data_IF_582543866580
#
_entry.id   IF_582543866580
#
_cell.length_a   1.000
_cell.length_b   1.000
_cell.length_c   1.000
_cell.angle_alpha   90.00
_cell.angle_beta   90.00
_cell.angle_gamma   90.00
#
_symmetry.space_group_name_H-M   'P 1'
#
loop_
_entity.id
_entity.type
_entity.pdbx_description
1 polymer ?
#
# COMPACT_ATOMS: atom_id res chain seq x y z
N UNK A 1 -24.30 -38.21 17.35
CA UNK A 1 -23.48 -37.93 18.36
C UNK A 1 -22.09 -37.63 17.94
N UNK A 2 -21.50 -38.69 17.51
CA UNK A 2 -20.03 -38.80 16.49
C UNK A 2 -19.99 -38.15 15.82
N UNK A 3 -20.92 -37.64 14.57
CA UNK A 3 -20.90 -36.72 13.67
C UNK A 3 -20.94 -35.11 14.18
N UNK A 4 -22.02 -34.99 15.10
CA UNK A 4 -21.59 -33.74 16.04
C UNK A 4 -20.05 -33.13 16.53
N UNK A 5 -19.89 -33.89 17.41
CA UNK A 5 -17.91 -34.41 17.51
C UNK A 5 -16.47 -34.15 16.82
N UNK A 6 -17.04 -34.81 15.90
CA UNK A 6 -16.45 -34.57 14.47
C UNK A 6 -16.68 -32.99 13.98
N UNK A 7 -17.43 -32.42 14.07
CA UNK A 7 -17.79 -31.44 13.14
C UNK A 7 -17.43 -29.72 13.96
N UNK A 8 -17.09 -30.66 15.71
CA UNK A 8 -16.47 -29.28 16.39
C UNK A 8 -15.00 -29.27 16.44
N UNK A 9 -14.52 -30.37 16.16
CA UNK A 9 -13.15 -30.84 16.30
C UNK A 9 -12.78 -29.92 14.66
N UNK A 10 -12.92 -30.73 13.56
CA UNK A 10 -12.74 -29.65 11.93
C UNK A 10 -13.15 -28.29 12.04
N UNK A 11 -14.00 -28.07 12.61
CA UNK A 11 -14.44 -26.24 12.48
C UNK A 11 -13.53 -25.72 13.97
N UNK A 12 -13.10 -25.99 14.87
CA UNK A 12 -11.92 -25.47 16.07
C UNK A 12 -10.45 -25.30 15.18
N UNK A 13 -10.10 -26.81 14.26
CA UNK A 13 -9.42 -26.77 13.46
C UNK A 13 -8.94 -25.93 12.59
N UNK A 14 -9.99 -25.80 11.69
CA UNK A 14 -9.80 -24.74 10.25
C UNK A 14 -9.72 -23.39 11.34
N UNK A 15 -10.63 -22.82 12.05
CA UNK A 15 -10.70 -21.59 12.90
C UNK A 15 -8.87 -21.46 13.86
N UNK A 16 -8.76 -22.36 14.27
CA UNK A 16 -7.17 -22.31 14.65
C UNK A 16 -6.12 -21.74 13.57
N UNK A 17 -6.11 -22.42 12.61
CA UNK A 17 -5.10 -22.17 11.20
C UNK A 17 -5.24 -20.82 10.98
N UNK A 18 -6.60 -20.29 10.44
CA UNK A 18 -7.11 -18.94 10.00
C UNK A 18 -6.42 -18.18 10.96
N UNK A 19 -6.23 -18.03 12.25
CA UNK A 19 -5.87 -17.28 13.18
C UNK A 19 -4.73 -17.63 13.43
N UNK A 20 -3.77 -18.51 13.33
CA UNK A 20 -2.18 -18.65 13.28
C UNK A 20 -1.95 -17.90 12.35
N UNK A 21 -2.15 -17.99 10.77
CA UNK A 21 -1.64 -17.27 10.03
C UNK A 21 -1.85 -15.77 10.11
N UNK A 22 -2.94 -15.08 10.24
CA UNK A 22 -3.31 -13.77 10.20
C UNK A 22 -2.11 -13.28 11.65
N UNK A 23 -2.33 -14.36 13.01
CA UNK A 23 -1.24 -13.59 14.26
C UNK A 23 0.35 -13.81 13.72
N UNK A 24 0.58 -14.50 12.87
CA UNK A 24 1.84 -14.42 11.85
C UNK A 24 2.26 -13.28 11.07
N UNK A 25 1.24 -12.90 10.57
CA UNK A 25 1.28 -11.81 9.44
C UNK A 25 0.90 -10.77 10.22
N UNK A 26 0.89 -10.11 11.17
CA UNK A 26 0.42 -9.23 11.89
C UNK A 26 1.58 -9.11 13.01
N UNK A 27 2.29 -9.57 13.22
CA UNK A 27 3.80 -10.43 13.65
C UNK A 27 4.50 -9.68 13.01
N UNK A 28 4.21 -10.25 11.78
CA UNK A 28 5.64 -9.43 10.56
C UNK A 28 5.84 -8.26 10.54
N UNK A 29 4.54 -8.17 10.39
CA UNK A 29 4.24 -6.51 10.26
C UNK A 29 4.36 -5.71 11.30
N UNK A 30 4.17 -6.10 12.54
CA UNK A 30 4.79 -5.49 13.43
C UNK A 30 6.65 -5.46 13.75
N UNK A 31 6.85 -6.30 13.26
CA UNK A 31 8.86 -6.55 12.96
C UNK A 31 8.98 -5.69 11.76
N UNK A 32 8.84 -5.83 10.78
CA UNK A 32 8.79 -4.95 9.41
C UNK A 32 8.74 -3.20 10.22
N UNK A 33 7.51 -2.91 10.88
CA UNK A 33 7.37 -1.76 11.49
C UNK A 33 8.70 -0.79 12.01
N UNK A 34 8.93 -2.09 13.33
CA UNK A 34 10.37 -1.73 13.89
C UNK A 34 11.60 -1.73 13.09
N UNK A 35 11.63 -2.32 12.64
CA UNK A 35 12.97 -2.28 10.78
C UNK A 35 12.59 -0.89 10.69
N UNK A 36 11.70 -0.93 10.05
CA UNK A 36 11.56 0.63 9.08
C UNK A 36 12.18 1.74 9.66
N UNK A 37 11.91 1.50 11.18
CA UNK A 37 12.52 2.63 11.83
C UNK A 37 14.01 2.96 12.08
N UNK A 38 14.84 1.48 12.32
CA UNK A 38 15.71 1.70 12.05
C UNK A 38 16.72 1.61 10.81
N UNK A 39 15.69 1.09 9.69
CA UNK A 39 15.97 1.18 8.27
C UNK A 39 16.20 2.81 8.14
N UNK A 40 15.18 3.51 8.39
CA UNK A 40 14.80 4.81 8.18
C UNK A 40 16.11 5.69 8.67
N UNK A 41 16.73 5.35 9.46
CA UNK A 41 17.79 6.25 10.25
C UNK A 41 18.75 5.65 9.40
N UNK A 42 18.93 4.29 9.29
CA UNK A 42 20.29 3.98 8.39
C UNK A 42 20.44 5.01 7.34
N UNK A 43 19.36 4.72 5.95
CA UNK A 43 18.97 6.02 5.11
C UNK A 43 19.60 6.75 5.35
N UNK A 44 19.04 8.00 6.41
CA UNK A 44 19.26 9.04 6.16
C UNK A 44 21.28 9.05 6.85
N UNK A 45 21.45 8.49 7.39
CA UNK A 45 23.07 8.03 7.70
C UNK A 45 24.02 7.50 6.80
N UNK A 46 23.55 6.70 6.01
CA UNK A 46 24.40 6.47 4.97
C UNK A 46 24.12 6.15 3.29
N UNK A 47 22.71 7.16 2.95
CA UNK A 47 22.36 6.80 1.85
C UNK A 47 23.51 7.43 0.73
N UNK A 48 24.05 8.57 1.20
CA UNK A 48 24.98 9.26 0.20
C UNK A 48 26.22 8.35 -0.53
N UNK A 49 26.56 6.55 0.57
CA UNK A 49 27.35 5.94 -0.10
C UNK A 49 27.10 5.29 -1.30
N UNK A 50 26.11 4.65 -1.13
CA UNK A 50 25.22 3.62 -2.15
C UNK A 50 24.22 3.43 -2.69
N UNK A 51 23.67 4.42 -3.59
CA UNK A 51 22.22 4.68 -4.27
C UNK A 51 21.93 3.26 -5.51
N UNK A 52 22.84 2.37 -5.70
CA UNK A 52 22.35 1.21 -5.71
C UNK A 52 21.97 0.57 -5.06
N UNK A 53 22.07 0.23 -4.06
CA UNK A 53 21.56 -0.97 -2.81
C UNK A 53 20.07 -0.23 -2.66
N UNK A 54 19.74 1.48 -2.80
CA UNK A 54 19.09 2.07 -1.91
C UNK A 54 17.69 1.55 -3.28
N UNK A 55 18.24 1.47 -4.50
CA UNK A 55 17.22 1.16 -6.08
C UNK A 55 16.23 -0.24 -5.56
N UNK A 56 17.62 -1.22 -4.98
CA UNK A 56 17.37 -2.55 -4.67
C UNK A 56 16.42 -2.69 -3.44
N UNK A 57 16.56 -1.66 -2.68
CA UNK A 57 15.49 -1.62 -1.67
C UNK A 57 14.22 -1.16 -1.76
N UNK A 58 13.69 -0.20 -2.61
CA UNK A 58 12.96 0.36 -3.38
C UNK A 58 12.16 -1.05 -3.67
N UNK A 59 12.59 -1.95 -4.59
CA UNK A 59 12.59 -2.92 -5.35
C UNK A 59 11.51 -3.77 -4.28
N UNK A 60 12.38 -4.31 -3.24
CA UNK A 60 12.10 -5.43 -2.19
C UNK A 60 10.80 -4.89 -1.43
N UNK A 61 10.72 -3.26 -0.83
CA UNK A 61 9.38 -2.33 -0.57
C UNK A 61 8.54 -3.17 -1.27
N UNK A 62 8.10 -2.37 -2.72
CA UNK A 62 7.07 -2.75 -3.78
C UNK A 62 6.75 -4.47 -3.30
N UNK A 63 7.76 -5.38 -3.64
CA UNK A 63 7.71 -6.81 -3.99
C UNK A 63 6.98 -7.40 -2.36
N UNK A 64 7.32 -6.43 -1.23
CA UNK A 64 6.85 -7.01 0.05
C UNK A 64 4.99 -6.34 0.00
N UNK A 65 5.04 -4.68 -0.17
CA UNK A 65 3.83 -4.54 -0.88
C UNK A 65 2.57 -5.41 -1.12
N UNK A 66 3.40 -5.67 -2.65
CA UNK A 66 2.66 -6.28 -3.31
C UNK A 66 2.00 -7.95 -3.14
N UNK A 67 3.08 -8.60 -2.00
CA UNK A 67 2.54 -9.64 -1.55
C UNK A 67 1.08 -9.41 -0.73
N UNK A 68 1.38 -8.43 0.46
CA UNK A 68 0.53 -8.44 1.35
C UNK A 68 -1.03 -7.43 0.42
N UNK A 69 -0.62 -7.11 -0.64
CA UNK A 69 -2.22 -6.09 -1.40
C UNK A 69 -2.77 -7.20 -2.06
N UNK A 70 -2.31 -8.44 -2.52
CA UNK A 70 -2.79 -9.21 -3.42
C UNK A 70 -3.68 -10.41 -2.07
N UNK A 71 -3.38 -10.83 -1.02
CA UNK A 71 -3.36 -11.35 0.04
C UNK A 71 -4.70 -10.53 0.83
N UNK A 72 -4.62 -9.50 0.95
CA UNK A 72 -6.36 -8.34 1.20
C UNK A 72 -7.21 -8.95 -0.05
N UNK A 73 -6.61 -8.63 -1.32
CA UNK A 73 -7.73 -8.40 -2.48
C UNK A 73 -8.36 -9.62 -2.94
N UNK A 74 -7.93 -11.03 -2.61
CA UNK A 74 -7.90 -12.46 -2.44
C UNK A 74 -9.16 -12.32 -1.23
N UNK A 75 -8.81 -11.73 0.26
CA UNK A 75 -10.05 -11.90 1.24
C UNK A 75 -10.95 -11.00 0.80
N UNK A 76 -10.70 -9.88 0.10
CA UNK A 76 -12.43 -9.28 -0.33
C UNK A 76 -12.60 -10.24 -1.68
N UNK A 77 -12.54 -10.79 -2.20
CA UNK A 77 -12.80 -11.32 -3.21
C UNK A 77 -14.09 -12.48 -2.69
N UNK A 78 -13.16 -13.32 -1.56
CA UNK A 78 -14.03 -14.26 -0.95
C UNK A 78 -15.19 -13.83 0.47
N UNK A 79 -15.13 -12.59 0.28
CA UNK A 79 -16.10 -11.69 1.53
C UNK A 79 -15.83 -12.15 3.01
N UNK A 80 -14.70 -12.43 3.04
CA UNK A 80 -13.84 -12.39 4.27
C UNK A 80 -13.52 -11.42 5.40
N UNK A 81 -14.51 -10.73 5.78
CA UNK A 81 -14.46 -9.49 6.33
C UNK A 81 -14.58 -9.49 8.00
N UNK A 82 -13.39 -10.39 8.74
CA UNK A 82 -13.30 -9.97 10.06
C UNK A 82 -12.33 -8.84 10.49
N UNK A 83 -12.39 -8.53 11.79
CA UNK A 83 -11.46 -7.69 12.83
C UNK A 83 -10.07 -7.96 12.53
N UNK A 84 -9.70 -8.82 12.25
CA UNK A 84 -8.31 -9.13 11.80
C UNK A 84 -8.09 -8.62 10.06
N UNK A 85 -9.02 -8.61 9.59
CA UNK A 85 -9.00 -8.21 8.26
C UNK A 85 -8.90 -6.42 8.06
N UNK A 86 -9.74 -5.96 8.83
CA UNK A 86 -9.72 -4.36 8.93
C UNK A 86 -8.63 -4.08 9.48
N UNK A 87 -7.64 -4.70 10.13
CA UNK A 87 -6.96 -3.90 11.25
C UNK A 87 -5.40 -4.70 9.78
N UNK A 88 -5.44 -5.21 9.38
CA UNK A 88 -4.45 -5.84 7.94
C UNK A 88 -4.79 -4.46 6.99
N UNK A 89 -5.65 -4.32 7.01
CA UNK A 89 -5.89 -3.36 5.64
C UNK A 89 -5.64 -2.31 6.38
N UNK A 90 -5.78 -1.69 7.27
CA UNK A 90 -5.06 -0.09 8.26
C UNK A 90 -3.56 -0.46 7.96
N UNK A 91 -2.99 -1.49 8.92
CA UNK A 91 -1.15 -2.06 8.41
C UNK A 91 -1.13 -1.57 6.99
N UNK A 92 -1.69 -2.02 5.99
CA UNK A 92 -1.60 -2.53 4.71
C UNK A 92 -1.02 -0.61 4.16
N UNK A 93 -2.50 0.20 4.58
CA UNK A 93 -2.20 1.45 4.09
C UNK A 93 -0.88 2.14 4.85
N UNK A 94 -0.63 1.88 6.29
CA UNK A 94 0.13 2.22 7.00
C UNK A 94 1.98 1.92 6.02
N UNK A 95 1.87 0.97 6.16
CA UNK A 95 2.92 0.24 5.09
C UNK A 95 3.01 1.35 3.54
N UNK A 96 2.13 1.26 2.84
CA UNK A 96 1.85 1.97 1.97
C UNK A 96 2.84 3.69 1.95
N UNK A 97 2.25 4.35 2.87
CA UNK A 97 2.48 5.51 3.31
C UNK A 97 4.00 5.36 3.92
N UNK A 98 4.72 4.90 4.77
CA UNK A 98 5.95 4.57 5.05
C UNK A 98 6.50 4.35 3.32
N UNK A 99 6.77 3.73 2.69
CA UNK A 99 7.13 3.01 1.56
C UNK A 99 7.51 4.00 0.04
N UNK A 100 6.57 5.30 0.81
CA UNK A 100 6.49 6.40 0.13
C UNK A 100 7.46 7.37 0.48
N UNK A 101 6.99 7.35 1.98
CA UNK A 101 8.20 8.24 2.73
C UNK A 101 9.78 8.00 2.13
N UNK A 102 9.92 6.50 2.15
CA UNK A 102 11.19 6.18 2.38
C UNK A 102 11.45 6.28 0.86
N UNK A 103 11.22 6.69 -0.35
CA UNK A 103 11.37 6.69 -1.64
C UNK A 103 11.32 7.95 -1.51
N UNK A 104 10.66 8.74 -1.29
CA UNK A 104 10.89 10.33 -0.60
C UNK A 104 12.21 10.56 -0.64
N UNK A 105 13.26 10.63 0.62
CA UNK A 105 13.74 10.74 1.10
C UNK A 105 14.90 9.88 0.62
N UNK A 106 14.98 8.98 -0.33
CA UNK A 106 16.20 8.07 -1.53
C UNK A 106 15.60 8.71 -2.50
N UNK A 107 14.74 9.80 -3.21
CA UNK A 107 15.09 10.27 -4.25
C UNK A 107 15.47 11.68 -4.39
N UNK A 108 15.44 12.44 -3.06
CA UNK A 108 16.41 13.19 -2.57
C UNK A 108 18.05 13.54 -2.89
N UNK A 109 18.54 12.47 -2.69
CA UNK A 109 20.14 11.90 -2.27
C UNK A 109 20.56 11.10 -3.43
N UNK A 110 19.51 10.40 -4.26
CA UNK A 110 19.98 9.59 -5.55
C UNK A 110 19.22 9.75 -6.50
N UNK A 111 19.82 9.56 -7.83
CA UNK A 111 18.74 9.62 -8.93
C UNK A 111 17.56 8.63 -9.23
N UNK A 112 16.64 8.68 -8.27
CA UNK A 112 15.26 7.98 -8.52
C UNK A 112 14.20 8.27 -9.61
N UNK A 113 14.14 7.66 -10.73
CA UNK A 113 13.46 8.38 -11.93
C UNK A 113 12.26 8.13 -12.25
N UNK A 114 11.92 6.82 -11.46
CA UNK A 114 10.54 6.08 -11.09
C UNK A 114 9.22 7.72 -10.87
N UNK A 115 8.31 7.68 -11.55
CA UNK A 115 7.40 8.59 -11.72
C UNK A 115 6.37 7.92 -10.15
N UNK A 116 6.18 8.78 -8.73
CA UNK A 116 5.25 7.98 -7.71
C UNK A 116 3.80 8.65 -7.98
N UNK A 117 3.45 8.07 -7.46
CA UNK A 117 1.61 8.20 -7.70
C UNK A 117 1.00 7.68 -6.46
N UNK A 118 0.72 8.64 -5.73
CA UNK A 118 -0.48 8.35 -4.21
C UNK A 118 -1.82 8.24 -5.04
N UNK A 119 -3.14 7.04 -5.26
CA UNK A 119 -3.94 7.27 -5.96
C UNK A 119 -5.04 7.25 -4.53
N UNK A 120 -5.90 8.35 -4.21
CA UNK A 120 -6.97 8.09 -2.94
C UNK A 120 -7.84 7.19 -4.17
N UNK A 121 -8.45 6.60 -3.28
CA UNK A 121 -9.99 5.72 -4.14
C UNK A 121 -11.02 5.99 -2.81
N UNK A 122 -11.99 5.29 -3.68
CA UNK A 122 -13.21 4.67 -3.12
C UNK A 122 -13.59 3.95 -3.68
N UNK A 123 -14.92 3.04 -3.00
CA UNK A 123 -15.21 2.20 -3.86
C UNK A 123 -16.51 2.31 -4.79
N UNK A 124 -16.18 3.01 -5.59
CA UNK A 124 -16.88 3.43 -6.41
C UNK A 124 -16.68 3.31 -8.40
N UNK A 125 -17.31 3.40 -9.22
CA UNK A 125 -17.29 2.62 -10.40
C UNK A 125 -15.92 4.03 -11.25
N UNK A 126 -16.04 5.30 -10.49
CA UNK A 126 -15.24 5.92 -11.26
C UNK A 126 -13.84 6.39 -10.47
N UNK A 127 -13.67 5.26 -9.34
CA UNK A 127 -12.18 5.09 -8.75
C UNK A 127 -11.93 3.93 -9.60
N UNK A 128 -12.63 2.57 -10.33
CA UNK A 128 -12.06 2.04 -10.87
C UNK A 128 -11.57 2.20 -11.77
N UNK A 129 -12.54 3.13 -12.85
CA UNK A 129 -11.86 3.32 -14.10
C UNK A 129 -10.74 4.11 -13.96
N UNK A 130 -10.26 4.88 -12.78
CA UNK A 130 -9.25 5.89 -12.53
C UNK A 130 -7.88 4.44 -12.54
N UNK A 131 -8.36 3.65 -11.70
CA UNK A 131 -7.40 2.03 -11.73
C UNK A 131 -7.20 1.74 -12.95
N UNK A 132 -7.80 1.77 -13.98
CA UNK A 132 -7.55 1.07 -15.20
C UNK A 132 -6.44 2.24 -16.14
N UNK A 133 -6.94 3.32 -16.00
CA UNK A 133 -5.79 4.38 -16.64
C UNK A 133 -4.57 4.10 -15.70
N UNK A 134 -4.20 3.64 -14.45
CA UNK A 134 -2.99 4.07 -13.53
C UNK A 134 -2.55 2.65 -14.31
N UNK A 135 -2.93 1.41 -14.09
CA UNK A 135 -2.53 -0.11 -15.00
C UNK A 135 -1.94 0.64 -16.18
N UNK A 136 -2.27 1.02 -17.17
CA UNK A 136 -1.85 1.68 -18.59
C UNK A 136 -0.47 2.38 -18.50
N UNK A 137 -0.44 3.55 -17.26
CA UNK A 137 0.70 4.73 -16.87
C UNK A 137 2.07 3.57 -15.99
N UNK A 138 1.65 2.67 -15.26
CA UNK A 138 2.47 1.76 -14.57
C UNK A 138 2.91 1.41 -15.67
N UNK A 139 2.31 0.29 -16.68
CA UNK A 139 3.20 -0.63 -17.37
C UNK A 139 3.75 0.54 -18.79
N UNK A 140 3.46 1.64 -19.07
CA UNK A 140 3.97 2.26 -20.18
C UNK A 140 5.60 3.27 -19.18
N UNK A 141 5.72 3.43 -18.40
CA UNK A 141 6.62 4.72 -17.35
C UNK A 141 7.26 3.72 -15.58
N UNK A 142 6.54 2.54 -16.19
CA UNK A 142 7.31 2.23 -14.54
C UNK A 142 6.50 3.13 -13.16
N UNK A 143 5.75 3.64 -13.54
CA UNK A 143 5.49 4.43 -12.28
C UNK A 143 4.97 3.37 -11.46
N UNK A 144 5.34 3.92 -9.60
CA UNK A 144 5.34 3.14 -8.51
C UNK A 144 4.05 3.69 -8.08
N UNK A 145 3.05 2.99 -7.85
CA UNK A 145 1.66 3.98 -7.09
C UNK A 145 1.14 2.97 -5.77
N UNK A 146 0.44 4.00 -5.43
CA UNK A 146 0.31 4.00 -3.89
C UNK A 146 -1.13 4.10 -3.43
N UNK A 147 -2.08 2.60 -3.49
CA UNK A 147 -3.68 3.35 -3.61
C UNK A 147 -4.22 2.82 -2.25
N UNK A 148 -4.69 3.89 -1.85
CA UNK A 148 -4.72 4.54 -0.23
C UNK A 148 -6.73 4.85 -0.78
N UNK A 149 -7.37 4.22 0.47
CA UNK A 149 -8.53 3.85 0.36
C UNK A 149 -8.85 5.61 1.45
N UNK A 150 -9.71 6.34 0.44
CA UNK A 150 -10.16 7.42 1.28
C UNK A 150 -11.23 7.89 2.25
N UNK A 151 -11.03 8.26 3.46
CA UNK A 151 -11.80 8.16 4.78
C UNK A 151 -11.29 6.95 5.39
N UNK A 152 -10.96 6.09 5.15
CA UNK A 152 -10.73 4.15 5.58
C UNK A 152 -11.07 4.42 6.76
N UNK A 153 -9.72 4.84 7.65
CA UNK A 153 -9.14 5.08 8.75
C UNK A 153 -8.86 6.38 9.41
N UNK A 154 -8.87 6.89 10.96
CA UNK A 154 -8.48 7.84 11.12
C UNK A 154 -7.51 8.07 11.21
N UNK A 155 -6.51 7.36 11.43
CA UNK A 155 -5.13 7.56 11.63
C UNK A 155 -4.34 7.71 10.33
N UNK A 156 -4.81 7.98 9.15
CA UNK A 156 -4.61 8.05 7.75
C UNK A 156 -5.03 9.63 7.35
N UNK A 157 -6.12 10.07 7.98
CA UNK A 157 -6.59 11.28 7.92
C UNK A 157 -5.79 12.72 7.69
N UNK A 158 -4.47 12.32 8.30
CA UNK A 158 -3.54 13.41 8.41
C UNK A 158 -3.26 13.15 6.86
N UNK A 159 -3.08 12.34 6.49
CA UNK A 159 -2.38 12.07 5.07
C UNK A 159 -3.24 12.63 4.18
N UNK A 160 -4.79 12.54 4.46
CA UNK A 160 -5.55 13.17 3.02
C UNK A 160 -5.50 14.52 3.03
N UNK A 161 -5.53 15.03 4.67
CA UNK A 161 -5.35 16.46 4.57
C UNK A 161 -4.33 17.18 4.46
N UNK A 162 -2.95 16.61 4.68
CA UNK A 162 -1.75 17.48 4.11
C UNK A 162 -1.51 17.25 2.07
N UNK A 163 -2.49 16.68 2.04
CA UNK A 163 -2.65 16.80 0.21
C UNK A 163 -3.89 17.33 -0.25
N UNK A 164 -4.28 18.08 0.88
CA UNK A 164 -5.87 18.25 0.56
C UNK A 164 -6.66 17.82 -0.51
N UNK A 165 -6.62 16.76 0.07
CA UNK A 165 -7.82 15.90 -1.18
C UNK A 165 -9.18 16.00 0.09
N UNK A 166 -10.19 16.15 -1.18
CA UNK A 166 -11.51 16.65 -1.05
C UNK A 166 -12.19 15.47 -1.56
N UNK A 167 -12.30 14.49 -2.54
CA UNK A 167 -13.14 14.11 -3.42
C UNK A 167 -12.33 13.10 -4.33
N UNK A 168 -12.97 11.89 -4.30
CA UNK A 168 -12.07 10.43 -5.10
C UNK A 168 -12.65 10.20 -6.21
N UNK A 169 -12.13 9.49 -7.21
CA UNK A 169 -10.69 9.48 -7.63
C UNK A 169 -9.92 11.02 -7.28
N UNK A 170 -8.81 10.74 -6.59
CA UNK A 170 -7.72 11.72 -6.65
C UNK A 170 -6.11 11.32 -6.71
N UNK A 171 -5.24 11.63 -7.20
CA UNK A 171 -4.10 11.17 -7.89
C UNK A 171 -2.71 12.60 -7.71
N UNK A 172 -1.88 12.30 -6.44
CA UNK A 172 -0.79 13.16 -5.69
C UNK A 172 0.35 12.65 -6.72
N UNK A 173 0.83 13.04 -7.96
CA UNK A 173 1.81 12.97 -8.85
C UNK A 173 3.64 13.51 -8.35
N UNK A 174 4.39 12.72 -8.06
CA UNK A 174 5.80 13.12 -7.87
C UNK A 174 5.89 14.25 -6.72
N UNK A 175 4.91 13.65 -5.37
CA UNK A 175 4.90 14.55 -4.31
C UNK A 175 4.25 15.80 -4.09
N UNK A 176 3.86 16.40 -5.02
CA UNK A 176 3.73 17.69 -5.13
C UNK A 176 2.36 18.10 -6.21
N UNK A 177 1.68 17.38 -7.27
CA UNK A 177 1.10 17.95 -8.17
C UNK A 177 -0.44 17.26 -7.79
N UNK A 178 -0.78 17.47 -6.84
CA UNK A 178 -2.88 16.96 -6.72
C UNK A 178 -3.78 17.17 -8.17
N UNK A 179 -4.45 16.11 -8.51
CA UNK A 179 -5.23 16.15 -9.43
C UNK A 179 -6.55 15.25 -8.49
N UNK A 180 -7.26 16.40 -8.54
CA UNK A 180 -8.68 16.12 -8.09
C UNK A 180 -9.69 15.38 -8.99
N UNK A 181 -10.05 14.34 -8.67
CA UNK A 181 -11.48 13.78 -9.39
C UNK A 181 -10.72 12.83 -10.57
N UNK A 182 -11.55 12.18 -11.42
CA UNK A 182 -10.92 11.80 -12.83
C UNK A 182 -10.15 12.27 -13.44
N UNK A 183 -8.96 11.56 -13.41
CA UNK A 183 -7.76 12.56 -14.86
C UNK A 183 -7.74 11.34 -15.79
N UNK A 184 -7.79 11.65 -17.16
CA UNK A 184 -7.22 11.21 -18.43
C UNK A 184 -6.01 10.50 -18.90
N UNK A 185 -5.67 10.07 -19.14
CA UNK A 185 -4.21 9.03 -19.38
C UNK A 185 -3.43 10.29 -19.79
N UNK A 186 -3.56 11.26 -20.73
CA UNK A 186 -2.85 12.45 -21.34
C UNK A 186 -2.97 13.58 -19.86
N UNK A 187 -3.64 13.59 -19.39
CA UNK A 187 -3.36 14.82 -18.03
C UNK A 187 -2.15 14.17 -17.10
N UNK A 188 -2.39 12.85 -16.88
CA UNK A 188 -1.24 12.18 -15.90
C UNK A 188 0.22 12.20 -16.71
N UNK A 189 0.24 11.80 -17.95
CA UNK A 189 1.28 11.36 -18.50
C UNK A 189 2.40 12.76 -18.54
N UNK A 190 1.46 14.17 -18.86
CA UNK A 190 2.31 15.34 -18.72
C UNK A 190 2.68 15.63 -17.20
N UNK A 191 2.32 14.96 -16.25
CA UNK A 191 2.45 15.56 -15.13
C UNK A 191 3.80 14.56 -14.44
N UNK A 192 3.89 13.53 -15.15
CA UNK A 192 4.67 12.69 -14.73
C UNK A 192 6.64 12.75 -14.73
N UNK A 193 6.54 13.98 -15.48
CA UNK A 193 8.11 14.49 -15.68
C UNK A 193 8.41 15.52 -14.75
#
# INVERSE_FOLDING_TARGET
>A
LVFFICGIFIGRYSVTIEFDEYDKLIKKIELDSQSYNVEQNLIKSLIKEDCSKMNTRVDLLFNELFKLGSFLDQKEKTNEFDDNFYLLKKRYNLMQIKAYLTIYNIKQECNYDSPIIIFFYADNSVSKKQGFVLDEIVNNYGAKVFAIEYGYAEELIFFETFYDVEDTPSLVINYNTVLNGFSEYEIIESNLK
#
